data_IF_456197579221
#
_entry.id   IF_456197579221
#
_cell.length_a   1.000
_cell.length_b   1.000
_cell.length_c   1.000
_cell.angle_alpha   90.00
_cell.angle_beta   90.00
_cell.angle_gamma   90.00
#
_symmetry.space_group_name_H-M   'P 1'
#
loop_
_entity.id
_entity.type
_entity.pdbx_description
1 polymer ?
#
# COMPACT_ATOMS: atom_id res chain seq x y z
N UNK A 1 -14.91 25.50 17.38
CA UNK A 1 -16.46 24.86 17.61
C UNK A 1 -16.96 24.65 16.24
N UNK A 2 -16.79 25.64 15.19
CA UNK A 2 -17.29 25.11 13.78
C UNK A 2 -16.74 24.13 13.08
N UNK A 3 -15.93 23.56 13.12
CA UNK A 3 -15.10 22.51 12.55
C UNK A 3 -16.03 21.17 13.24
N UNK A 4 -16.11 21.49 14.33
CA UNK A 4 -16.66 19.98 15.23
C UNK A 4 -18.32 20.29 14.43
N UNK A 5 -19.17 20.99 14.19
CA UNK A 5 -20.63 21.30 14.20
C UNK A 5 -20.18 20.42 12.62
N UNK A 6 -19.58 20.88 11.80
CA UNK A 6 -19.63 20.12 10.40
C UNK A 6 -19.31 19.08 10.36
N UNK A 7 -18.41 18.09 11.49
CA UNK A 7 -18.02 17.20 11.56
C UNK A 7 -19.17 16.01 12.16
N UNK A 8 -20.38 16.87 12.66
CA UNK A 8 -21.73 16.00 13.22
C UNK A 8 -22.49 15.86 12.07
N UNK A 9 -22.57 16.72 11.26
CA UNK A 9 -23.08 16.79 9.57
C UNK A 9 -23.09 15.65 9.06
N UNK A 10 -21.77 15.07 9.05
CA UNK A 10 -21.26 13.53 8.75
C UNK A 10 -20.98 12.62 9.42
N UNK A 11 -22.00 12.54 10.40
CA UNK A 11 -21.85 11.67 11.74
C UNK A 11 -20.92 10.98 12.87
N UNK A 12 -19.98 12.03 12.45
CA UNK A 12 -18.79 12.20 13.44
C UNK A 12 -18.99 12.88 15.18
N UNK A 13 -19.59 12.10 15.67
CA UNK A 13 -19.33 13.30 17.06
C UNK A 13 -18.29 12.52 18.05
N UNK A 14 -17.68 13.88 17.98
CA UNK A 14 -16.68 13.80 19.10
C UNK A 14 -16.64 13.74 20.35
N UNK A 15 -16.01 13.48 21.47
CA UNK A 15 -15.68 13.18 22.67
C UNK A 15 -16.48 14.10 23.04
N UNK A 16 -15.94 15.82 23.52
CA UNK A 16 -16.30 16.78 23.95
C UNK A 16 -17.77 16.94 23.83
N UNK A 17 -18.59 16.16 22.44
CA UNK A 17 -19.80 16.55 21.84
C UNK A 17 -20.72 15.20 22.30
N UNK A 18 -20.41 14.04 23.28
CA UNK A 18 -20.47 13.02 24.09
C UNK A 18 -20.48 11.84 23.07
N UNK A 19 -19.69 11.70 22.06
CA UNK A 19 -19.92 10.84 21.48
C UNK A 19 -18.49 9.87 21.34
N UNK A 20 -17.98 9.04 20.65
CA UNK A 20 -16.54 8.14 20.92
C UNK A 20 -15.46 8.62 19.69
N UNK A 21 -15.43 9.59 19.34
CA UNK A 21 -14.60 9.51 18.47
C UNK A 21 -13.79 10.63 18.89
N UNK A 22 -12.41 9.81 19.12
CA UNK A 22 -11.43 11.34 19.68
C UNK A 22 -10.71 12.31 18.98
N UNK A 23 -10.96 13.38 19.52
CA UNK A 23 -10.34 14.77 18.92
C UNK A 23 -8.82 15.49 18.99
N UNK A 24 -7.96 15.79 18.81
CA UNK A 24 -6.96 16.47 19.41
C UNK A 24 -6.54 18.30 18.56
N UNK A 25 -6.84 19.24 19.17
CA UNK A 25 -6.39 20.44 18.34
C UNK A 25 -4.76 20.38 18.01
N UNK A 26 -4.75 20.70 17.27
CA UNK A 26 -2.88 20.80 16.44
C UNK A 26 -3.01 21.92 16.01
N UNK A 27 -1.13 22.13 15.85
CA UNK A 27 -0.85 23.71 14.90
C UNK A 27 0.14 22.91 14.76
N UNK A 28 0.59 22.50 13.62
CA UNK A 28 2.22 22.19 13.22
C UNK A 28 2.93 23.50 12.87
N UNK A 29 2.01 24.62 12.55
CA UNK A 29 3.14 26.11 12.55
C UNK A 29 3.54 26.05 14.20
N UNK A 30 2.65 26.31 14.90
CA UNK A 30 3.45 26.33 16.46
C UNK A 30 3.63 25.43 17.57
N UNK A 31 3.46 24.06 16.32
CA UNK A 31 4.35 22.61 17.45
C UNK A 31 3.32 22.41 18.45
N UNK A 32 2.44 22.80 18.33
CA UNK A 32 1.32 22.97 19.82
C UNK A 32 0.10 21.79 19.57
N UNK A 33 0.09 20.57 20.66
CA UNK A 33 -0.81 19.92 20.29
C UNK A 33 -0.35 18.40 20.18
N UNK A 34 0.87 18.75 19.27
CA UNK A 34 1.57 17.62 18.73
C UNK A 34 2.25 16.23 19.99
N UNK A 35 2.42 16.88 20.86
CA UNK A 35 2.82 15.58 22.07
C UNK A 35 1.51 14.79 22.11
N UNK A 36 0.21 15.35 22.48
CA UNK A 36 -1.26 14.86 22.97
C UNK A 36 -1.95 13.79 21.48
N UNK A 37 -1.44 14.35 20.24
CA UNK A 37 -1.96 13.58 19.29
C UNK A 37 -1.40 12.37 19.56
N UNK A 38 0.30 12.31 19.76
CA UNK A 38 0.85 11.09 19.53
C UNK A 38 0.28 10.02 20.61
N UNK A 39 0.31 10.76 21.84
CA UNK A 39 -0.18 10.29 22.74
C UNK A 39 -1.74 9.63 22.57
N UNK A 40 -2.68 10.09 22.03
CA UNK A 40 -4.26 9.64 21.52
C UNK A 40 -3.70 8.41 20.37
N UNK A 41 -2.90 8.34 19.33
CA UNK A 41 -2.32 7.46 18.58
C UNK A 41 -2.04 6.22 19.39
N UNK A 42 -1.33 6.46 20.32
CA UNK A 42 -0.33 5.00 20.85
C UNK A 42 -1.58 4.54 21.63
N UNK A 43 -2.33 5.47 22.58
CA UNK A 43 -3.56 4.84 23.13
C UNK A 43 -4.37 3.96 22.61
N UNK A 44 -4.95 4.47 21.22
CA UNK A 44 -6.05 3.96 20.32
C UNK A 44 -5.32 2.41 19.43
N UNK A 45 -3.82 3.34 19.41
CA UNK A 45 -3.01 1.68 18.72
C UNK A 45 -2.92 0.26 19.99
N UNK A 46 -2.81 0.68 21.25
CA UNK A 46 -2.82 -0.21 22.07
C UNK A 46 -4.24 -0.68 22.33
N UNK A 47 -5.03 -0.31 22.43
CA UNK A 47 -6.61 -0.72 22.42
C UNK A 47 -6.80 -1.58 21.23
N UNK A 48 -6.48 -1.40 19.87
CA UNK A 48 -6.52 -2.25 18.72
C UNK A 48 -6.13 -3.47 18.58
N UNK A 49 -5.22 -3.89 19.86
CA UNK A 49 -3.97 -5.13 19.83
C UNK A 49 -4.01 -5.39 18.27
N UNK A 50 -2.85 -4.49 17.51
CA UNK A 50 -2.52 -5.02 16.05
C UNK A 50 -1.59 -5.73 16.38
N UNK A 51 -2.11 -7.12 15.70
CA UNK A 51 -1.10 -8.19 15.62
C UNK A 51 -0.47 -8.69 14.16
N UNK A 52 0.69 -8.91 13.40
CA UNK A 52 0.95 -9.53 12.81
C UNK A 52 2.50 -10.66 12.77
N UNK A 53 2.38 -11.62 12.25
CA UNK A 53 2.77 -12.94 12.10
C UNK A 53 4.57 -12.53 11.36
N UNK A 54 5.85 -12.63 11.42
CA UNK A 54 6.57 -12.13 11.11
C UNK A 54 7.20 -13.46 10.21
N UNK A 55 6.68 -14.87 10.42
CA UNK A 55 7.34 -15.99 10.36
C UNK A 55 6.64 -16.46 9.74
N UNK A 56 6.54 -15.58 8.26
CA UNK A 56 5.87 -16.33 7.11
C UNK A 56 6.46 -15.43 6.21
N UNK A 57 5.69 -15.71 4.62
CA UNK A 57 5.98 -15.42 3.50
C UNK A 57 5.11 -14.18 3.79
N UNK A 58 6.08 -12.87 3.24
CA UNK A 58 6.31 -11.39 3.15
C UNK A 58 4.70 -11.29 2.11
N UNK A 59 4.26 -10.14 3.18
CA UNK A 59 2.62 -9.61 2.27
C UNK A 59 3.04 -8.14 2.73
N UNK A 60 2.86 -7.14 1.09
CA UNK A 60 2.75 -5.84 1.54
C UNK A 60 1.88 -5.46 0.67
N UNK A 61 1.27 -3.65 0.82
CA UNK A 61 1.04 -2.88 0.10
C UNK A 61 1.71 -2.13 -0.52
N UNK A 62 1.98 -1.57 -1.85
CA UNK A 62 2.30 -0.33 -2.50
C UNK A 62 1.38 0.35 -2.21
N UNK A 63 2.54 1.22 -1.79
CA UNK A 63 1.70 3.00 -1.23
C UNK A 63 2.19 3.54 -2.33
N UNK A 64 2.96 3.68 -3.23
CA UNK A 64 3.89 4.71 -4.95
C UNK A 64 4.43 3.81 -5.16
N UNK A 65 4.76 3.62 -6.45
CA UNK A 65 5.73 3.52 -7.31
C UNK A 65 5.95 4.15 -8.86
N UNK A 66 7.31 4.07 -9.50
CA UNK A 66 8.06 4.67 -9.57
C UNK A 66 8.81 4.64 -10.93
N UNK A 67 9.49 4.63 -12.17
CA UNK A 67 10.11 4.07 -12.94
C UNK A 67 11.16 5.23 -12.57
N UNK A 68 12.22 4.72 -12.00
CA UNK A 68 13.70 5.29 -11.27
C UNK A 68 14.79 5.31 -13.17
N UNK A 69 15.02 6.61 -13.24
CA UNK A 69 16.10 6.57 -14.13
C UNK A 69 16.67 5.73 -14.37
N UNK A 70 17.48 5.41 -12.71
CA UNK A 70 19.11 4.69 -12.68
C UNK A 70 19.02 3.24 -11.92
N UNK A 71 17.68 3.10 -11.39
CA UNK A 71 17.58 1.70 -10.53
C UNK A 71 16.50 1.09 -11.30
N UNK A 72 15.85 1.39 -12.35
CA UNK A 72 14.63 0.79 -13.16
C UNK A 72 13.47 1.34 -11.94
N UNK A 73 12.43 0.10 -12.30
CA UNK A 73 10.99 -0.14 -11.65
C UNK A 73 11.05 0.36 -9.92
N UNK A 74 10.53 1.01 -9.29
CA UNK A 74 11.28 0.91 -7.66
C UNK A 74 9.22 1.54 -7.25
N UNK A 75 9.06 0.46 -6.21
CA UNK A 75 8.21 0.47 -5.49
C UNK A 75 8.12 0.67 -3.94
N UNK A 76 7.63 1.83 -3.21
CA UNK A 76 7.74 1.84 -2.04
C UNK A 76 6.52 0.59 -1.33
N UNK A 77 7.24 -0.34 -0.42
CA UNK A 77 5.94 -1.02 0.43
C UNK A 77 5.64 -0.71 1.06
N UNK A 78 4.42 -0.96 2.43
CA UNK A 78 4.25 -1.20 3.34
C UNK A 78 3.94 -2.46 3.75
N UNK A 79 5.09 -3.03 4.57
CA UNK A 79 4.81 -4.48 4.48
C UNK A 79 3.96 -5.08 5.90
N UNK A 80 3.06 -5.60 5.93
CA UNK A 80 1.88 -6.03 6.55
C UNK A 80 1.74 -7.29 7.40
N UNK A 81 2.65 -8.00 6.48
CA UNK A 81 2.64 -9.60 7.46
C UNK A 81 3.70 -10.15 6.39
N UNK A 82 4.87 -11.49 7.35
CA UNK A 82 5.58 -11.89 7.48
C UNK A 82 7.15 -10.98 7.28
N UNK A 83 8.20 -11.34 6.71
CA UNK A 83 9.36 -10.77 6.56
C UNK A 83 10.11 -10.51 5.09
N UNK A 84 10.07 -9.41 4.74
CA UNK A 84 10.46 -9.46 3.62
C UNK A 84 12.32 -9.64 3.22
N UNK A 85 12.66 -10.42 2.51
CA UNK A 85 14.05 -10.32 2.40
C UNK A 85 15.34 -10.07 1.15
N UNK A 86 15.96 -9.90 1.10
CA UNK A 86 16.44 -9.35 0.02
C UNK A 86 16.86 -11.00 -0.71
N UNK A 87 16.38 -10.77 -2.36
CA UNK A 87 16.17 -12.61 -3.28
C UNK A 87 15.28 -13.10 -2.73
N UNK A 88 14.49 -12.49 -2.37
CA UNK A 88 12.72 -13.28 -2.27
C UNK A 88 11.92 -13.17 -3.51
N UNK A 89 11.33 -14.00 -3.89
CA UNK A 89 10.64 -13.61 -5.36
C UNK A 89 9.31 -13.11 -5.11
N UNK A 90 8.68 -12.21 -5.43
CA UNK A 90 7.36 -11.67 -5.16
C UNK A 90 6.65 -11.60 -6.86
N UNK A 91 5.06 -11.49 -6.45
CA UNK A 91 4.01 -11.29 -7.28
C UNK A 91 3.90 -10.02 -6.54
N UNK A 92 3.85 -8.29 -7.82
CA UNK A 92 3.19 -7.49 -7.21
C UNK A 92 2.17 -6.78 -8.18
N UNK A 93 0.62 -7.05 -7.85
CA UNK A 93 -0.20 -6.67 -9.09
C UNK A 93 -0.19 -7.51 -10.01
N UNK A 94 0.14 -7.08 -11.42
CA UNK A 94 0.30 -7.79 -12.29
C UNK A 94 1.50 -7.77 -13.00
N UNK A 95 2.37 -7.54 -11.86
CA UNK A 95 4.13 -7.53 -11.90
C UNK A 95 5.04 -8.49 -11.14
N UNK A 96 5.83 -9.10 -11.84
CA UNK A 96 6.93 -9.96 -10.81
C UNK A 96 8.48 -9.39 -10.94
N UNK A 97 8.89 -10.14 -9.86
CA UNK A 97 10.29 -9.77 -9.49
C UNK A 97 10.85 -10.47 -8.56
N UNK A 98 12.28 -10.02 -8.49
CA UNK A 98 12.93 -10.61 -6.94
C UNK A 98 13.49 -9.25 -6.59
N UNK A 99 13.91 -9.19 -5.28
CA UNK A 99 14.25 -8.51 -4.35
C UNK A 99 15.41 -8.32 -4.60
N UNK A 100 15.78 -7.35 -5.23
CA UNK A 100 17.47 -7.00 -5.85
C UNK A 100 18.04 -6.58 -4.12
N UNK A 101 17.22 -5.43 -4.10
CA UNK A 101 17.84 -3.86 -2.54
C UNK A 101 16.22 -4.05 -2.24
N UNK A 102 16.38 -3.61 -0.74
CA UNK A 102 15.60 -3.21 0.12
C UNK A 102 16.19 -1.87 0.45
N UNK A 103 15.12 -0.55 0.52
CA UNK A 103 16.02 0.54 1.42
C UNK A 103 14.90 1.12 2.43
N UNK A 104 15.33 1.59 3.94
CA UNK A 104 14.61 1.90 4.61
C UNK A 104 14.04 3.58 4.21
N UNK A 105 13.56 4.11 5.35
CA UNK A 105 12.35 5.27 4.83
C UNK A 105 13.71 6.37 5.54
N UNK A 106 14.99 6.02 6.05
CA UNK A 106 15.62 7.00 6.33
C UNK A 106 17.09 6.67 4.87
N UNK A 107 17.04 5.83 3.62
CA UNK A 107 17.45 5.74 2.76
C UNK A 107 18.98 4.42 2.85
N UNK A 108 18.51 4.05 3.89
CA UNK A 108 19.53 2.40 4.41
C UNK A 108 19.41 1.61 3.60
N UNK A 109 20.16 1.11 2.94
CA UNK A 109 19.79 -0.77 2.40
C UNK A 109 20.31 -1.70 3.58
N UNK A 110 18.74 -2.48 3.48
CA UNK A 110 18.48 -2.79 4.60
C UNK A 110 18.49 -4.32 3.82
N UNK A 111 18.56 -5.48 5.24
CA UNK A 111 18.53 -7.11 4.64
C UNK A 111 17.30 -7.51 4.39
N UNK A 112 16.36 -7.19 5.62
CA UNK A 112 15.08 -7.38 5.43
C UNK A 112 14.09 -6.62 6.26
N UNK A 113 12.92 -6.46 5.63
CA UNK A 113 11.53 -5.49 6.51
C UNK A 113 10.67 -6.60 7.12
N UNK A 114 10.30 -6.22 8.56
CA UNK A 114 9.59 -6.91 9.20
C UNK A 114 8.28 -6.00 8.95
N UNK A 115 6.96 -6.81 9.53
CA UNK A 115 5.70 -6.06 9.57
C UNK A 115 5.61 -4.29 10.00
N UNK A 116 4.68 -4.12 9.29
CA UNK A 116 4.97 -2.04 9.95
C UNK A 116 5.84 -1.47 9.36
N UNK A 117 7.11 -2.22 8.88
CA UNK A 117 7.77 -1.63 7.69
C UNK A 117 7.52 -0.89 6.64
N UNK A 118 7.54 0.27 6.07
CA UNK A 118 7.78 0.67 4.36
C UNK A 118 8.89 0.61 4.23
N UNK A 119 9.15 -0.02 3.13
CA UNK A 119 10.43 -0.28 2.51
C UNK A 119 10.51 0.06 0.98
N UNK A 120 11.55 0.71 0.14
CA UNK A 120 11.46 0.88 -1.07
C UNK A 120 12.15 -0.26 -1.45
N UNK A 121 11.26 -0.98 -2.49
CA UNK A 121 11.82 -2.54 -2.88
C UNK A 121 12.33 -2.13 -4.38
N UNK A 122 13.33 -2.85 -4.83
CA UNK A 122 14.42 -2.98 -6.34
C UNK A 122 14.10 -4.28 -6.57
N UNK A 123 13.92 -4.36 -8.03
CA UNK A 123 14.03 -5.79 -8.45
C UNK A 123 12.39 -6.01 -9.36
N UNK A 124 11.69 -5.02 -9.64
CA UNK A 124 10.20 -5.43 -10.57
C UNK A 124 10.69 -5.65 -11.81
N UNK A 125 9.94 -6.11 -11.96
CA UNK A 125 9.70 -6.30 -13.76
C UNK A 125 9.05 -5.36 -14.50
N UNK A 126 8.44 -4.43 -13.44
CA UNK A 126 7.36 -3.38 -13.79
C UNK A 126 7.18 -2.42 -13.04
N UNK A 127 6.71 -1.39 -13.21
CA UNK A 127 5.85 -0.41 -12.43
C UNK A 127 4.51 -0.91 -11.92
N UNK A 128 4.53 -1.45 -10.55
CA UNK A 128 2.66 -1.48 -9.70
C UNK A 128 1.71 -0.71 -9.77
N UNK A 129 0.74 -0.58 -9.38
CA UNK A 129 -0.35 0.45 -9.56
C UNK A 129 0.11 0.68 -7.60
N UNK A 130 -0.25 1.39 -7.51
CA UNK A 130 -0.62 2.22 -5.66
C UNK A 130 -1.79 1.25 -5.40
N UNK A 131 -1.70 0.40 -4.09
CA UNK A 131 -3.07 -0.27 -3.79
C UNK A 131 -2.70 -2.00 -4.27
N UNK A 132 -2.03 -2.07 -4.75
CA UNK A 132 -1.35 -3.64 -5.41
C UNK A 132 -1.01 -4.30 -4.28
N UNK A 133 -1.13 -5.36 -3.96
CA UNK A 133 -0.50 -6.35 -3.04
C UNK A 133 1.26 -6.92 -3.49
N UNK A 134 1.80 -6.84 -3.18
CA UNK A 134 3.28 -7.53 -2.73
C UNK A 134 2.97 -8.89 -2.59
N UNK A 135 2.79 -9.83 -2.93
CA UNK A 135 3.12 -11.36 -2.21
C UNK A 135 4.35 -12.17 -2.56
N UNK A 136 5.06 -12.65 -1.66
CA UNK A 136 6.34 -13.47 -2.16
C UNK A 136 5.45 -14.79 -2.43
N UNK A 137 6.12 -15.52 -3.02
CA UNK A 137 6.20 -16.65 -3.66
C UNK A 137 7.56 -17.32 -3.82
N UNK A 138 7.07 -18.82 -3.90
CA UNK A 138 8.07 -20.43 -3.48
C UNK A 138 9.37 -19.97 -4.77
N UNK A 139 8.45 -19.63 -5.89
CA UNK A 139 9.70 -19.68 -7.47
C UNK A 139 9.41 -18.84 -8.19
N UNK A 140 10.24 -18.42 -9.13
CA UNK A 140 9.86 -17.43 -10.18
C UNK A 140 8.68 -18.03 -11.45
N UNK A 141 8.50 -19.58 -11.57
CA UNK A 141 7.52 -20.08 -12.42
C UNK A 141 6.21 -19.95 -11.91
N UNK A 142 6.42 -19.63 -10.98
CA UNK A 142 5.11 -19.21 -10.40
C UNK A 142 4.63 -18.12 -10.28
N UNK A 143 5.61 -17.30 -9.53
CA UNK A 143 5.45 -15.55 -10.17
C UNK A 143 4.80 -15.30 -11.37
N UNK A 144 5.92 -15.74 -12.51
CA UNK A 144 5.34 -15.60 -13.73
C UNK A 144 3.81 -15.93 -14.21
N UNK A 145 3.69 -17.06 -13.45
CA UNK A 145 1.89 -17.92 -13.94
C UNK A 145 0.83 -16.78 -13.20
N UNK A 146 1.29 -16.21 -12.15
CA UNK A 146 0.18 -15.05 -11.21
C UNK A 146 0.47 -13.87 -12.40
N UNK A 147 1.24 -13.27 -12.07
CA UNK A 147 1.66 -12.26 -13.11
C UNK A 147 0.93 -12.33 -14.70
N UNK A 148 1.14 -13.11 -15.29
CA UNK A 148 0.79 -13.10 -16.40
C UNK A 148 -1.19 -13.57 -16.43
N UNK A 149 -1.50 -14.61 -15.94
CA UNK A 149 -2.96 -14.77 -15.24
C UNK A 149 -3.62 -13.52 -14.98
N UNK A 150 -3.04 -12.63 -14.22
CA UNK A 150 -3.72 -11.20 -13.54
C UNK A 150 -3.67 -10.34 -14.66
N UNK A 151 -2.72 -10.21 -15.30
CA UNK A 151 -2.35 -9.37 -16.49
C UNK A 151 -3.25 -9.42 -17.57
N UNK A 152 -3.76 -10.98 -18.11
CA UNK A 152 -5.12 -11.37 -18.73
C UNK A 152 -6.19 -10.73 -18.20
N UNK A 153 -6.17 -10.79 -17.03
CA UNK A 153 -7.73 -10.14 -16.71
C UNK A 153 -7.85 -8.92 -16.75
N UNK A 154 -7.07 -8.26 -16.41
CA UNK A 154 -7.04 -6.61 -16.37
C UNK A 154 -7.17 -6.68 -17.80
N UNK A 155 -6.70 -7.23 -18.97
CA UNK A 155 -6.99 -6.89 -20.20
C UNK A 155 -8.36 -7.48 -20.29
N UNK A 156 -8.89 -8.46 -19.92
CA UNK A 156 -9.95 -8.67 -20.35
C UNK A 156 -11.34 -7.39 -19.68
N UNK A 157 -10.72 -6.99 -18.35
CA UNK A 157 -11.74 -5.99 -18.04
C UNK A 157 -12.01 -4.85 -18.99
N UNK A 158 -10.95 -4.44 -19.36
CA UNK A 158 -10.67 -3.27 -20.43
C UNK A 158 -11.39 -3.15 -21.06
N UNK A 159 -11.65 -4.84 -22.14
CA UNK A 159 -11.78 -4.55 -23.53
C UNK A 159 -13.93 -4.73 -22.55
N UNK A 160 -13.75 -5.33 -21.89
CA UNK A 160 -15.40 -5.67 -22.01
C UNK A 160 -16.50 -4.50 -21.19
N UNK A 161 -15.40 -3.29 -20.55
CA UNK A 161 -15.74 -1.73 -20.46
C UNK A 161 -15.15 -0.82 -21.10
N UNK A 162 -14.92 -1.33 -22.60
CA UNK A 162 -14.69 -0.44 -23.47
C UNK A 162 -16.15 0.06 -23.82
N UNK A 163 -16.55 0.75 -23.81
CA UNK A 163 -18.25 1.45 -24.45
C UNK A 163 -18.24 1.29 -25.92
N UNK A 164 -18.62 0.13 -26.47
CA UNK A 164 -19.28 -0.39 -27.72
C UNK A 164 -19.34 1.11 -28.41
N UNK A 165 -18.93 1.64 -29.21
CA UNK A 165 -19.47 3.38 -29.93
C UNK A 165 -20.16 2.58 -30.90
N UNK A 166 -21.32 3.45 -30.96
CA UNK A 166 -22.29 2.86 -32.54
C UNK A 166 -22.09 3.29 -33.38
N UNK A 167 -20.63 3.90 -33.47
CA UNK A 167 -19.79 3.85 -34.53
C UNK A 167 -18.86 2.60 -35.08
N UNK A 168 -19.15 1.75 -34.29
CA UNK A 168 -17.90 0.52 -34.13
C UNK A 168 -18.90 -0.21 -34.37
N UNK A 169 -20.04 -0.24 -34.04
CA UNK A 169 -21.32 -1.88 -34.49
C UNK A 169 -21.53 -1.35 -35.99
N UNK A 170 -21.01 -0.16 -36.21
CA UNK A 170 -21.81 -0.11 -37.77
C UNK A 170 -20.58 -0.30 -38.84
N UNK A 171 -19.46 -0.30 -38.89
CA UNK A 171 -18.08 -0.85 -39.69
C UNK A 171 -18.00 -2.54 -39.31
N UNK A 172 -18.93 -2.61 -38.65
CA UNK A 172 -18.27 -4.30 -38.21
C UNK A 172 -19.52 -5.33 -38.88
N UNK A 173 -20.65 -4.76 -39.25
CA UNK A 173 -21.92 -4.83 -40.37
C UNK A 173 -21.36 -4.48 -41.69
#
# INVERSE_FOLDING_TARGET
QRVRERLLEHELVVEEMGGDVQNVEVSALKKTGLDKLLEAIAVQAEIMELKANPDRAAEGTVVEAKLDKGRGPVATILVRRGTLKVGDIFVCGAESGRVRALIDDQGKQIKSATPSMPVEVLGLGGVPMAGDTLTVVENEARAREVATYRQEQATRKRTVQAPVSLEGMFEAL
#
